data_IF_113291089066
#
_entry.id   IF_113291089066
#
_cell.length_a   1.000
_cell.length_b   1.000
_cell.length_c   1.000
_cell.angle_alpha   90.00
_cell.angle_beta   90.00
_cell.angle_gamma   90.00
#
_symmetry.space_group_name_H-M   'P 1'
#
loop_
_entity.id
_entity.type
_entity.pdbx_description
1 polymer ?
#
# COMPACT_ATOMS: atom_id res chain seq x y z
N UNK A 1 3.11 -12.28 19.66
CA UNK A 1 4.51 -12.42 19.22
C UNK A 1 4.82 -11.75 17.98
N UNK A 2 4.89 -10.81 18.23
CA UNK A 2 5.26 -9.43 17.14
C UNK A 2 6.71 -9.66 16.56
N UNK A 3 6.84 -10.22 15.35
CA UNK A 3 8.23 -10.56 14.75
C UNK A 3 8.42 -8.91 13.62
N UNK A 4 8.95 -7.93 13.63
CA UNK A 4 9.63 -7.01 13.34
C UNK A 4 10.60 -6.87 13.37
N UNK A 5 11.33 -7.82 12.16
CA UNK A 5 12.74 -7.92 11.92
C UNK A 5 13.00 -6.59 10.87
N UNK A 6 14.36 -5.55 11.32
CA UNK A 6 14.82 -4.20 10.51
C UNK A 6 15.65 -4.90 9.64
N UNK A 7 15.21 -3.84 8.28
CA UNK A 7 16.42 -3.31 7.22
C UNK A 7 17.46 -3.93 6.98
N UNK A 8 17.28 -3.63 5.74
CA UNK A 8 17.99 -4.47 4.36
C UNK A 8 18.28 -3.27 3.43
N UNK A 9 19.17 -2.18 3.62
CA UNK A 9 19.44 -1.59 2.86
C UNK A 9 21.01 -2.12 2.04
N UNK A 10 21.28 -2.64 1.07
CA UNK A 10 22.46 -2.88 0.69
C UNK A 10 23.08 -2.58 -0.76
N UNK A 11 23.69 -1.21 -1.31
CA UNK A 11 23.81 -1.17 -2.66
C UNK A 11 23.88 -2.23 -3.42
N UNK A 12 24.98 -1.86 -5.07
CA UNK A 12 24.97 -2.49 -6.41
C UNK A 12 26.32 -3.50 -6.23
N UNK A 13 25.44 -4.97 -6.25
CA UNK A 13 26.80 -5.96 -6.46
C UNK A 13 25.61 -6.76 -7.35
N UNK A 14 26.37 -7.07 -8.52
CA UNK A 14 25.35 -7.53 -9.87
C UNK A 14 24.66 -8.96 -9.69
N UNK A 15 23.35 -8.74 -9.43
CA UNK A 15 22.79 -10.12 -10.03
C UNK A 15 21.31 -9.64 -9.35
N UNK A 16 20.28 -10.61 -9.98
CA UNK A 16 19.16 -10.44 -9.46
C UNK A 16 18.74 -9.88 -7.87
N UNK A 17 18.11 -9.23 -7.19
CA UNK A 17 17.33 -8.78 -6.24
C UNK A 17 16.05 -8.88 -5.84
N UNK A 18 15.49 -9.67 -4.82
CA UNK A 18 13.89 -9.45 -4.56
C UNK A 18 14.25 -8.16 -3.46
N UNK A 19 12.59 -7.45 -3.51
CA UNK A 19 12.50 -6.08 -2.51
C UNK A 19 11.13 -6.22 -2.57
N UNK A 20 10.81 -6.00 -1.48
CA UNK A 20 9.61 -6.07 -0.42
C UNK A 20 9.38 -4.71 0.17
N UNK A 21 8.20 -3.91 -0.30
CA UNK A 21 7.53 -2.84 0.38
C UNK A 21 6.25 -3.06 0.23
N UNK A 22 5.83 -3.43 1.90
CA UNK A 22 4.39 -3.92 2.45
C UNK A 22 3.95 -2.21 2.85
N UNK A 23 3.01 -2.35 1.55
CA UNK A 23 1.64 -0.91 1.57
C UNK A 23 0.73 -1.23 2.29
N UNK A 24 0.12 -0.02 3.07
CA UNK A 24 -0.75 0.00 4.23
C UNK A 24 -1.58 0.56 3.46
N UNK A 25 -3.21 0.96 3.22
CA UNK A 25 -3.91 1.80 3.13
C UNK A 25 -5.34 1.32 4.11
N UNK A 26 -5.85 3.08 3.90
CA UNK A 26 -6.93 3.00 5.01
C UNK A 26 -8.21 1.89 4.49
N UNK A 27 -9.21 1.50 5.36
CA UNK A 27 -10.17 0.78 4.69
C UNK A 27 -11.31 1.20 3.83
N UNK A 28 -11.47 2.28 3.70
CA UNK A 28 -12.02 3.36 2.81
C UNK A 28 -12.75 2.77 1.58
N UNK A 29 -11.71 2.18 0.70
CA UNK A 29 -12.68 1.46 -0.33
C UNK A 29 -13.02 -0.33 -0.34
N UNK A 30 -12.72 -0.11 0.67
CA UNK A 30 -13.59 -1.62 1.52
C UNK A 30 -14.41 -1.43 1.77
N UNK A 31 -15.01 -0.23 2.59
CA UNK A 31 -15.57 -0.06 3.58
C UNK A 31 -17.05 0.36 2.37
N UNK A 32 -16.79 1.47 1.78
CA UNK A 32 -17.47 1.75 -0.09
C UNK A 32 -17.80 0.16 -0.84
N UNK A 33 -17.39 -0.54 -1.04
CA UNK A 33 -17.51 -1.72 -1.52
C UNK A 33 -18.10 -2.85 -0.55
N UNK A 34 -18.27 -2.52 0.51
CA UNK A 34 -19.23 -3.34 1.56
C UNK A 34 -20.67 -2.61 1.93
N UNK A 35 -21.05 -1.46 1.54
CA UNK A 35 -22.35 -0.69 1.53
C UNK A 35 -23.15 -1.08 1.05
N UNK A 36 -24.23 -1.09 1.40
CA UNK A 36 -25.78 -1.07 1.29
C UNK A 36 -26.21 -0.18 1.07
N UNK A 37 -26.69 0.81 0.93
CA UNK A 37 -27.07 1.99 1.15
C UNK A 37 -27.97 2.57 2.38
N UNK A 38 -27.63 1.68 3.36
CA UNK A 38 -28.46 1.73 4.60
C UNK A 38 -28.08 2.63 5.93
N UNK A 39 -28.77 2.85 6.33
CA UNK A 39 -28.87 4.07 7.91
C UNK A 39 -27.31 3.52 8.80
N UNK A 40 -27.02 2.50 8.69
CA UNK A 40 -25.58 2.02 9.42
C UNK A 40 -24.37 2.62 8.71
N UNK A 41 -24.47 2.24 7.22
CA UNK A 41 -23.20 2.67 6.30
C UNK A 41 -22.44 3.64 6.22
N UNK A 42 -21.07 4.14 6.82
CA UNK A 42 -20.25 5.16 6.72
C UNK A 42 -19.85 5.96 5.52
N UNK A 43 -20.64 5.25 4.25
CA UNK A 43 -20.14 5.64 2.74
C UNK A 43 -21.59 4.73 2.12
N UNK A 44 -21.57 5.83 1.05
CA UNK A 44 -22.20 5.12 0.28
C UNK A 44 -21.51 4.56 -0.50
N UNK A 45 -22.76 3.34 -1.35
CA UNK A 45 -21.91 2.59 -2.66
C UNK A 45 -21.64 3.29 -3.83
N UNK A 46 -21.98 4.86 -4.12
CA UNK A 46 -21.60 5.51 -4.91
C UNK A 46 -20.34 6.28 -5.15
N UNK A 47 -19.93 6.78 -3.69
CA UNK A 47 -18.81 7.18 -3.51
C UNK A 47 -17.61 6.67 -4.16
N UNK A 48 -16.81 8.03 -4.35
CA UNK A 48 -15.81 7.24 -4.82
C UNK A 48 -14.69 6.99 -4.38
N UNK A 49 -13.95 6.15 -5.26
CA UNK A 49 -12.72 5.40 -4.78
C UNK A 49 -11.79 6.07 -4.01
N UNK A 50 -11.01 5.59 -3.49
CA UNK A 50 -9.66 6.50 -3.42
C UNK A 50 -8.13 5.76 -3.77
N UNK A 51 -7.55 6.84 -4.37
CA UNK A 51 -5.97 6.37 -4.85
C UNK A 51 -5.54 5.62 -3.35
N UNK A 52 -5.22 4.28 -3.53
CA UNK A 52 -4.50 3.41 -2.94
C UNK A 52 -3.84 2.39 -3.31
N UNK A 53 -2.47 1.90 -2.84
CA UNK A 53 -1.27 0.97 -3.27
C UNK A 53 0.24 2.29 -3.69
N UNK A 54 0.94 1.24 -4.16
CA UNK A 54 2.26 1.77 -4.80
C UNK A 54 1.41 2.51 -6.17
N UNK A 55 0.79 3.66 -6.32
CA UNK A 55 0.94 4.43 -7.65
C UNK A 55 2.00 5.24 -8.11
N UNK A 56 3.06 5.42 -8.07
CA UNK A 56 4.16 6.52 -8.39
C UNK A 56 5.40 5.45 -8.57
N UNK A 57 5.87 5.84 -9.88
CA UNK A 57 6.94 4.78 -10.17
C UNK A 57 8.34 5.20 -8.89
N UNK A 58 8.42 3.45 -9.41
CA UNK A 58 9.45 2.77 -8.15
C UNK A 58 10.82 3.60 -8.70
N UNK A 59 12.07 3.94 -8.12
CA UNK A 59 12.96 4.24 -8.78
C UNK A 59 14.01 4.00 -7.74
N UNK A 60 15.20 3.40 -8.33
CA UNK A 60 16.56 3.42 -7.89
C UNK A 60 17.52 4.05 -8.60
N UNK A 61 17.71 5.02 -7.06
CA UNK A 61 18.44 6.15 -7.31
C UNK A 61 19.71 5.88 -6.71
N UNK A 62 20.64 6.17 -7.29
CA UNK A 62 22.51 5.79 -6.85
C UNK A 62 22.77 7.13 -5.90
N UNK A 63 23.07 7.37 -5.06
CA UNK A 63 24.08 8.54 -3.99
C UNK A 63 25.45 8.70 -4.77
N UNK A 64 25.56 9.90 -5.29
CA UNK A 64 27.33 10.02 -5.82
C UNK A 64 28.00 10.04 -4.42
#
# INVERSE_FOLDING_TARGET
>A
MAHTARKAAKGPQGGCRHRECPVANLWVNRLIGTSRGGPQDVYRPDAPLRPSGLIGPVRLLVAR
#
